data_IF_898349908278
#
_entry.id   IF_898349908278
#
_cell.length_a   1.000
_cell.length_b   1.000
_cell.length_c   1.000
_cell.angle_alpha   90.00
_cell.angle_beta   90.00
_cell.angle_gamma   90.00
#
_symmetry.space_group_name_H-M   'P 1'
#
loop_
_entity.id
_entity.type
_entity.pdbx_description
1 polymer ?
#
# COMPACT_ATOMS: atom_id res chain seq x y z
N UNK A 1 7.38 12.22 0.35
CA UNK A 1 5.91 12.59 -0.21
C UNK A 1 5.77 13.81 0.35
N UNK A 2 5.08 15.00 -0.55
CA UNK A 2 4.58 16.33 0.09
C UNK A 2 3.43 16.24 1.33
N UNK A 3 3.74 16.91 2.23
CA UNK A 3 2.73 17.26 2.82
C UNK A 3 2.82 19.03 3.90
N UNK A 4 1.45 18.92 4.23
CA UNK A 4 1.00 19.90 4.76
C UNK A 4 0.91 20.21 6.06
N UNK A 5 1.61 20.77 6.95
CA UNK A 5 1.68 20.89 8.50
C UNK A 5 0.15 21.55 9.12
N UNK A 6 -0.81 20.88 9.33
CA UNK A 6 -1.88 22.02 9.21
C UNK A 6 -2.18 21.75 10.96
N UNK A 7 -2.04 21.03 12.46
CA UNK A 7 -1.97 21.42 13.01
C UNK A 7 -0.25 22.36 13.30
N UNK A 8 0.04 22.66 13.17
CA UNK A 8 1.71 23.60 13.26
C UNK A 8 1.88 24.95 12.06
N UNK A 9 2.80 24.54 11.55
CA UNK A 9 3.69 25.46 10.82
C UNK A 9 2.82 25.99 9.90
N UNK A 10 1.38 25.48 9.59
CA UNK A 10 0.69 25.31 8.48
C UNK A 10 1.61 25.72 6.79
N UNK A 11 3.15 25.12 7.09
CA UNK A 11 4.05 24.75 6.18
C UNK A 11 3.97 23.21 5.32
N UNK A 12 3.90 23.49 3.94
CA UNK A 12 4.13 22.62 3.28
C UNK A 12 5.99 21.96 3.43
N UNK A 13 5.89 20.42 3.66
CA UNK A 13 7.48 19.65 3.69
C UNK A 13 7.34 18.23 3.13
N UNK A 14 8.52 17.73 2.64
CA UNK A 14 8.60 17.10 2.16
C UNK A 14 8.61 15.99 3.46
N UNK A 15 7.67 14.92 3.66
CA UNK A 15 8.33 13.79 4.86
C UNK A 15 9.62 13.22 4.49
N UNK A 16 10.40 13.50 5.58
CA UNK A 16 11.61 12.99 5.68
C UNK A 16 11.23 11.31 6.06
N UNK A 17 12.07 10.91 7.30
CA UNK A 17 12.34 10.06 8.42
C UNK A 17 10.90 10.02 8.48
N UNK A 18 10.25 8.16 8.79
CA UNK A 18 8.96 7.86 8.75
C UNK A 18 9.50 7.19 10.33
N UNK A 19 9.48 7.03 11.48
CA UNK A 19 9.81 6.32 12.73
C UNK A 19 8.93 5.74 13.22
N UNK A 20 9.06 4.66 14.30
CA UNK A 20 8.45 3.75 14.99
C UNK A 20 8.32 3.24 15.95
N UNK A 21 7.91 3.46 17.02
CA UNK A 21 7.88 3.72 18.80
C UNK A 21 6.99 2.15 19.14
N UNK A 22 7.32 1.87 20.10
CA UNK A 22 6.18 0.81 21.22
C UNK A 22 5.95 1.89 22.02
N UNK A 23 4.34 1.83 21.92
CA UNK A 23 3.90 2.99 22.80
C UNK A 23 3.23 2.49 23.74
N UNK A 24 3.02 1.17 23.87
CA UNK A 24 2.62 0.10 25.16
C UNK A 24 3.12 -1.01 24.51
N UNK A 25 2.99 -2.16 25.24
CA UNK A 25 3.31 -3.53 25.23
C UNK A 25 3.34 -3.97 24.11
N UNK A 26 2.58 -4.18 22.85
CA UNK A 26 2.81 -4.65 21.79
C UNK A 26 1.95 -3.85 20.62
N UNK A 27 1.26 -2.77 20.98
CA UNK A 27 1.13 -1.62 19.82
C UNK A 27 2.39 -0.53 19.89
N UNK A 28 2.41 -0.53 18.34
CA UNK A 28 3.84 0.11 17.65
C UNK A 28 2.96 0.91 17.30
N UNK A 29 3.39 2.08 17.05
CA UNK A 29 3.73 3.81 16.44
C UNK A 29 4.05 3.99 15.69
N UNK A 30 3.99 3.68 14.13
CA UNK A 30 4.64 4.64 13.19
C UNK A 30 4.11 6.01 13.28
N UNK A 31 5.04 7.45 12.84
CA UNK A 31 5.09 8.42 12.99
C UNK A 31 6.28 9.27 12.16
N UNK A 32 6.01 10.59 11.78
CA UNK A 32 6.81 11.34 11.16
C UNK A 32 6.72 12.93 11.84
N UNK A 33 7.45 13.65 11.88
CA UNK A 33 7.79 14.84 12.73
C UNK A 33 8.26 15.96 11.51
N UNK A 34 7.29 17.08 11.86
CA UNK A 34 7.31 18.14 10.82
C UNK A 34 8.56 18.93 11.08
N UNK A 35 9.66 18.91 10.24
CA UNK A 35 11.30 19.61 10.55
C UNK A 35 10.89 20.68 10.82
N UNK A 36 10.34 22.05 10.86
CA UNK A 36 9.85 23.07 10.69
C UNK A 36 9.69 23.36 12.30
N UNK A 37 8.63 22.96 13.17
CA UNK A 37 7.64 22.72 14.25
C UNK A 37 7.78 21.44 15.02
N UNK A 38 8.39 20.75 14.81
CA UNK A 38 8.57 19.25 15.67
C UNK A 38 6.88 18.55 16.05
N UNK A 39 6.14 19.29 15.26
CA UNK A 39 4.68 18.16 15.50
C UNK A 39 4.63 17.13 14.98
N UNK A 40 4.60 15.81 15.83
CA UNK A 40 4.68 14.60 15.43
C UNK A 40 3.20 14.20 14.85
N UNK A 41 3.25 13.58 13.70
CA UNK A 41 2.08 12.86 13.00
C UNK A 41 2.25 11.24 13.20
N UNK A 42 0.86 11.09 13.30
CA UNK A 42 0.66 9.27 13.74
C UNK A 42 0.37 9.11 11.98
N UNK A 43 0.78 8.10 11.42
CA UNK A 43 1.02 7.55 10.60
C UNK A 43 0.17 6.27 10.87
N UNK A 44 0.67 4.94 11.33
CA UNK A 44 -0.44 3.80 11.61
C UNK A 44 0.02 3.83 13.33
N UNK A 45 -1.27 3.07 13.49
CA UNK A 45 -1.16 2.17 14.96
C UNK A 45 -1.49 0.78 14.39
N UNK A 46 -0.43 -0.21 15.16
CA UNK A 46 -1.04 -1.63 15.26
C UNK A 46 -0.56 -2.12 16.22
N UNK A 47 -1.43 -3.07 16.59
CA UNK A 47 -1.34 -4.30 17.74
C UNK A 47 -0.63 -5.41 17.15
N UNK A 48 -0.50 -6.57 17.89
CA UNK A 48 -0.09 -8.26 17.57
C UNK A 48 -1.45 -8.48 16.26
N UNK A 49 -2.36 -8.13 17.52
CA UNK A 49 -3.57 -8.97 16.22
C UNK A 49 -3.24 -8.37 14.70
N UNK A 50 -3.57 -6.53 14.66
CA UNK A 50 -3.47 -5.80 13.38
C UNK A 50 -2.53 -6.70 12.25
N UNK A 51 -1.03 -6.76 12.77
CA UNK A 51 0.27 -7.51 12.22
C UNK A 51 -0.27 -8.78 11.83
N UNK A 52 -0.59 -9.64 12.43
CA UNK A 52 -1.19 -10.97 12.50
C UNK A 52 -2.32 -11.06 10.68
N UNK A 53 -3.29 -10.39 10.53
CA UNK A 53 -4.37 -10.43 9.89
C UNK A 53 -3.74 -9.54 8.69
N UNK A 54 -2.89 -8.73 8.53
CA UNK A 54 -1.93 -7.96 7.84
C UNK A 54 -1.09 -8.78 7.12
N UNK A 55 -0.60 -10.19 8.16
CA UNK A 55 0.34 -10.72 7.50
C UNK A 55 -0.77 -11.96 6.55
N UNK A 56 -1.79 -12.59 7.14
CA UNK A 56 -2.62 -13.18 6.36
C UNK A 56 -3.13 -13.10 5.10
N UNK A 57 -3.41 -11.86 5.18
CA UNK A 57 -3.72 -11.04 3.49
C UNK A 57 -2.58 -10.76 2.85
N UNK A 58 -1.75 -10.39 3.03
CA UNK A 58 -0.58 -11.03 2.10
C UNK A 58 -0.52 -12.01 1.68
N UNK A 59 -0.21 -13.97 2.78
CA UNK A 59 -0.52 -14.62 2.09
C UNK A 59 -1.62 -15.13 0.87
N UNK A 60 -2.72 -14.62 1.66
CA UNK A 60 -4.19 -14.64 0.59
C UNK A 60 -3.64 -14.13 -0.85
N UNK A 61 -3.00 -13.05 -0.91
CA UNK A 61 -3.08 -12.00 -2.02
C UNK A 61 -2.16 -12.95 -3.06
N UNK A 62 -0.65 -13.39 -2.41
CA UNK A 62 -0.11 -14.09 -2.76
C UNK A 62 -0.26 -15.32 -3.83
N UNK A 63 -1.76 -16.24 -2.62
CA UNK A 63 -2.25 -17.35 -3.67
C UNK A 63 -3.20 -16.76 -4.75
N UNK A 64 -3.48 -15.97 -4.49
CA UNK A 64 -4.84 -15.03 -5.40
C UNK A 64 -3.30 -14.90 -6.96
N UNK A 65 -2.67 -14.14 -6.95
CA UNK A 65 -2.02 -14.05 -7.73
C UNK A 65 -1.41 -15.56 -8.88
N UNK A 66 -0.87 -16.31 -7.64
CA UNK A 66 -0.84 -17.51 -8.85
C UNK A 66 -1.80 -18.26 -9.33
N UNK A 67 -2.98 -18.09 -8.70
CA UNK A 67 -4.18 -18.64 -9.12
C UNK A 67 -4.65 -18.14 -10.57
N UNK A 68 -4.48 -16.36 -10.87
CA UNK A 68 -4.48 -16.05 -11.60
C UNK A 68 -3.52 -16.13 -12.84
N UNK A 69 -2.42 -16.40 -12.57
CA UNK A 69 -1.34 -16.84 -13.56
C UNK A 69 -2.02 -18.04 -14.15
N UNK A 70 -2.26 -19.48 -13.15
CA UNK A 70 -2.71 -20.45 -13.65
C UNK A 70 -3.99 -20.48 -14.92
N UNK A 71 -5.09 -19.73 -14.40
CA UNK A 71 -6.10 -19.15 -15.18
C UNK A 71 -5.58 -18.60 -16.90
N UNK A 72 -4.72 -17.72 -16.40
CA UNK A 72 -4.02 -17.14 -17.57
C UNK A 72 -3.74 -18.41 -18.59
N UNK A 73 -2.43 -19.07 -17.94
CA UNK A 73 -1.76 -19.91 -18.55
C UNK A 73 -3.14 -21.46 -19.45
N UNK A 74 -3.94 -21.80 -18.57
CA UNK A 74 -4.81 -22.53 -19.02
C UNK A 74 -5.54 -22.09 -20.43
N UNK A 75 -5.94 -20.71 -19.82
CA UNK A 75 -6.57 -20.12 -20.81
C UNK A 75 -5.64 -19.51 -22.55
N UNK A 76 -4.81 -19.26 -22.52
CA UNK A 76 -3.48 -19.06 -24.22
C UNK A 76 -3.20 -20.67 -24.14
N UNK A 77 -3.65 -22.03 -23.57
CA UNK A 77 -3.60 -23.51 -24.03
C UNK A 77 -4.50 -23.71 -24.45
N UNK A 78 -5.71 -23.11 -24.37
CA UNK A 78 -7.02 -23.64 -24.90
C UNK A 78 -7.50 -22.88 -26.01
N UNK A 79 -6.68 -21.26 -26.02
CA UNK A 79 -7.00 -20.67 -27.62
C UNK A 79 -6.06 -21.93 -28.78
N UNK A 80 -4.79 -22.37 -27.86
CA UNK A 80 -4.00 -22.56 -29.01
C UNK A 80 -4.66 -24.23 -29.59
N UNK A 81 -5.75 -25.23 -28.81
CA UNK A 81 -5.74 -25.85 -28.96
C UNK A 81 -7.09 -25.91 -30.42
N UNK A 82 -7.92 -24.88 -30.28
CA UNK A 82 -9.45 -24.46 -30.93
C UNK A 82 -8.68 -23.87 -31.98
N UNK A 83 -7.36 -24.01 -32.32
CA UNK A 83 -6.54 -23.33 -33.71
C UNK A 83 -6.94 -22.31 -34.31
N UNK A 84 -6.84 -20.90 -32.77
CA UNK A 84 -6.87 -19.78 -33.23
C UNK A 84 -5.83 -19.47 -33.65
N UNK A 85 -5.10 -19.31 -35.35
CA UNK A 85 -4.41 -18.75 -35.51
C UNK A 85 -5.26 -16.73 -35.79
N UNK A 86 -4.01 -15.96 -34.92
CA UNK A 86 -4.17 -14.46 -35.42
C UNK A 86 -2.84 -13.66 -35.01
N UNK A 87 -2.13 -13.63 -36.09
CA UNK A 87 -1.12 -12.36 -36.19
C UNK A 87 -1.43 -11.01 -35.85
N UNK A 88 -0.57 -10.65 -34.88
CA UNK A 88 -1.26 -9.20 -34.34
C UNK A 88 -0.03 -8.60 -33.40
N UNK A 89 1.15 -7.91 -33.83
CA UNK A 89 1.84 -7.29 -33.39
C UNK A 89 1.74 -6.84 -32.30
N UNK A 90 2.87 -6.77 -31.08
CA UNK A 90 3.77 -5.31 -30.64
C UNK A 90 2.87 -4.75 -29.24
N UNK A 91 3.73 -5.17 -28.28
CA UNK A 91 4.00 -4.60 -26.38
C UNK A 91 4.55 -5.17 -25.77
N UNK A 92 5.10 -5.16 -24.86
CA UNK A 92 6.01 -5.34 -23.75
C UNK A 92 4.88 -4.69 -23.01
N UNK A 93 3.61 -5.07 -22.95
CA UNK A 93 3.23 -4.47 -21.48
C UNK A 93 3.68 -5.39 -20.39
N UNK A 94 4.67 -5.32 -19.77
CA UNK A 94 4.85 -5.82 -18.52
C UNK A 94 3.54 -6.38 -18.00
N UNK A 95 4.21 -7.49 -17.08
CA UNK A 95 2.92 -8.16 -15.82
C UNK A 95 2.57 -6.67 -15.38
N UNK A 96 1.01 -5.90 -15.45
CA UNK A 96 0.95 -5.13 -14.35
C UNK A 96 1.21 -5.46 -12.92
N UNK A 97 2.34 -4.92 -12.87
CA UNK A 97 2.44 -5.06 -10.96
C UNK A 97 1.85 -3.99 -10.71
N UNK A 98 0.63 -4.79 -9.81
CA UNK A 98 -0.78 -3.54 -9.51
C UNK A 98 -0.30 -2.20 -9.46
N UNK A 99 -0.25 -1.82 -10.52
CA UNK A 99 -0.36 -0.04 -10.33
C UNK A 99 -1.30 0.34 -9.29
N UNK A 100 -0.85 0.38 -7.98
CA UNK A 100 -1.38 0.84 -7.14
C UNK A 100 -1.73 2.40 -7.54
N UNK A 101 -2.51 2.86 -8.33
CA UNK A 101 -3.11 3.96 -8.13
C UNK A 101 -2.69 4.51 -6.78
N UNK A 102 -2.01 5.39 -7.15
CA UNK A 102 -1.68 6.31 -6.09
C UNK A 102 -3.51 7.33 -6.63
N UNK A 103 -4.78 7.05 -6.09
CA UNK A 103 -5.54 7.65 -5.38
C UNK A 103 -4.81 8.19 -4.35
N UNK A 104 -4.29 9.08 -4.50
CA UNK A 104 -4.11 10.15 -3.12
C UNK A 104 -5.23 9.66 -2.47
N UNK A 105 -4.88 8.51 -1.76
CA UNK A 105 -5.60 8.14 -0.20
C UNK A 105 -5.62 10.04 0.64
N UNK A 106 -6.23 10.96 0.29
CA UNK A 106 -6.45 11.34 1.61
C UNK A 106 -6.01 10.56 2.66
N UNK A 107 -4.94 10.80 2.69
CA UNK A 107 -4.81 10.26 4.60
C UNK A 107 -5.99 11.13 5.50
N UNK A 108 -7.46 10.15 5.67
CA UNK A 108 -8.19 11.26 6.40
C UNK A 108 -7.26 10.49 7.82
N UNK A 109 -5.70 11.70 8.41
CA UNK A 109 -5.60 11.49 9.48
C UNK A 109 -6.49 11.52 10.36
N UNK A 110 -7.01 9.89 10.99
CA UNK A 110 -8.04 9.89 11.90
C UNK A 110 -7.21 10.62 12.75
N UNK A 111 -7.52 12.05 13.46
CA UNK A 111 -7.57 12.86 14.24
C UNK A 111 -8.99 11.66 15.59
N UNK A 112 -7.94 11.03 15.87
CA UNK A 112 -8.97 10.30 17.46
C UNK A 112 -9.22 11.57 18.20
N UNK A 113 -10.20 12.50 18.06
CA UNK A 113 -10.65 13.62 19.09
C UNK A 113 -10.64 12.82 20.33
N UNK A 114 -9.75 12.40 20.84
CA UNK A 114 -10.40 12.57 22.41
C UNK A 114 -10.74 13.92 23.35
N UNK A 115 -12.23 13.89 23.53
CA UNK A 115 -12.68 14.81 23.81
C UNK A 115 -12.20 14.85 25.40
#
# INVERSE_FOLDING_TARGET
>A
MKVTCNDGCKREFLVGEVKTKNVKADIEKTYFICPRCGKEYTVLLTDSKIRQEQQRLKELEKEQIALREKIVKNMSLLIQRLGGGMMGRKGKKKPGVYEKKKKKKKVKVFTISTA
#
